data_IF_297364134171
#
_entry.id   IF_297364134171
#
_cell.length_a   1.000
_cell.length_b   1.000
_cell.length_c   1.000
_cell.angle_alpha   90.00
_cell.angle_beta   90.00
_cell.angle_gamma   90.00
#
_symmetry.space_group_name_H-M   'P 1'
#
loop_
_entity.id
_entity.type
_entity.pdbx_description
1 polymer ?
#
# COMPACT_ATOMS: atom_id res chain seq x y z
N UNK A 1 14.04 -16.29 -1.90
CA UNK A 1 14.91 -15.09 -1.54
C UNK A 1 15.67 -15.15 -2.64
N UNK A 2 15.95 -14.12 -2.39
CA UNK A 2 16.97 -13.41 -3.80
C UNK A 2 18.57 -14.27 -3.33
N UNK A 3 19.01 -14.98 -4.43
CA UNK A 3 20.26 -15.03 -4.30
C UNK A 3 21.31 -14.32 -5.33
N UNK A 4 22.69 -13.67 -4.67
CA UNK A 4 23.28 -12.70 -4.85
C UNK A 4 24.61 -13.34 -6.19
N UNK A 5 24.38 -12.53 -6.94
CA UNK A 5 25.55 -13.06 -7.97
C UNK A 5 24.84 -14.51 -8.90
N UNK A 6 23.79 -14.46 -8.95
CA UNK A 6 23.24 -15.60 -10.37
C UNK A 6 22.92 -14.94 -11.02
N UNK A 7 24.33 -15.28 -12.45
CA UNK A 7 24.17 -14.83 -13.81
C UNK A 7 24.50 -16.26 -14.61
N UNK A 8 23.85 -16.12 -15.46
CA UNK A 8 24.27 -17.00 -17.00
C UNK A 8 23.97 -16.81 -18.22
N UNK A 9 24.33 -16.85 -18.80
CA UNK A 9 24.29 -16.89 -20.55
C UNK A 9 23.57 -17.84 -21.42
N UNK A 10 22.84 -16.77 -22.34
CA UNK A 10 22.01 -17.68 -23.08
C UNK A 10 21.91 -16.91 -24.30
N UNK A 11 21.54 -18.04 -25.60
CA UNK A 11 21.59 -17.42 -26.93
C UNK A 11 19.98 -18.32 -27.76
N UNK A 12 19.10 -17.99 -26.87
CA UNK A 12 17.63 -17.93 -26.70
C UNK A 12 16.81 -17.39 -27.36
N UNK A 13 16.15 -17.33 -28.59
CA UNK A 13 15.65 -16.42 -29.29
C UNK A 13 14.18 -16.74 -29.31
N UNK A 14 13.49 -15.38 -29.28
CA UNK A 14 11.79 -15.91 -29.14
C UNK A 14 10.97 -15.40 -28.03
N UNK A 15 9.64 -15.75 -27.66
CA UNK A 15 9.01 -15.88 -26.96
C UNK A 15 8.76 -16.88 -26.04
N UNK A 16 9.45 -17.69 -25.95
CA UNK A 16 9.60 -19.48 -25.57
C UNK A 16 10.59 -19.34 -23.86
N UNK A 17 10.61 -20.56 -23.53
CA UNK A 17 11.15 -20.74 -22.26
C UNK A 17 12.81 -20.48 -22.97
N UNK A 18 13.88 -19.95 -21.68
CA UNK A 18 15.28 -19.55 -21.88
C UNK A 18 16.33 -21.09 -21.53
N UNK A 19 17.07 -21.11 -22.57
CA UNK A 19 18.25 -21.98 -22.24
C UNK A 19 19.14 -21.74 -21.52
N UNK A 20 19.62 -22.21 -20.09
CA UNK A 20 20.62 -21.02 -19.87
C UNK A 20 22.28 -22.11 -19.97
N UNK A 21 23.08 -21.49 -20.39
CA UNK A 21 24.74 -22.03 -21.25
C UNK A 21 25.46 -21.95 -20.06
N UNK A 22 25.25 -21.70 -18.91
CA UNK A 22 26.21 -21.70 -17.65
C UNK A 22 26.30 -20.64 -17.42
N UNK A 23 27.01 -20.64 -16.00
CA UNK A 23 27.45 -19.45 -15.12
C UNK A 23 28.54 -18.45 -15.81
N UNK A 24 28.16 -16.78 -15.69
CA UNK A 24 28.82 -15.99 -16.89
C UNK A 24 30.06 -16.28 -15.72
N UNK A 25 31.14 -15.02 -16.17
CA UNK A 25 32.62 -14.75 -15.60
C UNK A 25 31.95 -14.05 -14.11
N UNK A 26 32.64 -14.93 -13.12
CA UNK A 26 32.72 -14.86 -11.48
C UNK A 26 31.52 -14.89 -11.17
N UNK A 27 30.09 -15.33 -12.62
CA UNK A 27 28.14 -15.71 -11.32
C UNK A 27 29.20 -17.30 -11.03
N UNK A 28 27.20 -17.54 -10.17
CA UNK A 28 26.88 -18.60 -10.15
C UNK A 28 25.46 -19.13 -10.69
N UNK A 29 25.56 -20.53 -11.18
CA UNK A 29 24.40 -21.27 -11.77
C UNK A 29 22.93 -20.71 -11.17
N UNK A 30 21.79 -21.01 -11.32
CA UNK A 30 20.65 -21.08 -11.35
C UNK A 30 20.43 -22.21 -10.79
N UNK A 31 20.70 -23.25 -11.24
CA UNK A 31 21.10 -24.40 -10.46
C UNK A 31 21.67 -25.41 -9.71
N UNK A 32 22.52 -23.97 -8.98
CA UNK A 32 23.10 -23.71 -8.03
C UNK A 32 22.63 -23.33 -6.56
N UNK A 33 21.69 -22.71 -6.54
CA UNK A 33 20.94 -21.53 -5.76
C UNK A 33 19.29 -21.88 -6.00
N UNK A 34 18.99 -22.86 -6.86
CA UNK A 34 17.40 -22.50 -6.86
C UNK A 34 17.44 -24.20 -7.07
N UNK A 35 16.23 -24.62 -6.53
CA UNK A 35 16.04 -25.94 -7.12
C UNK A 35 15.10 -25.94 -8.36
N UNK A 36 14.89 -27.03 -9.21
CA UNK A 36 14.07 -27.30 -10.10
C UNK A 36 12.22 -26.98 -9.09
N UNK A 37 11.59 -26.24 -10.04
CA UNK A 37 10.35 -25.77 -9.99
C UNK A 37 10.18 -24.95 -8.70
N UNK A 38 11.16 -23.98 -8.28
CA UNK A 38 11.12 -23.26 -7.23
C UNK A 38 11.55 -21.97 -8.22
N UNK A 39 10.70 -20.97 -7.30
CA UNK A 39 10.14 -19.31 -8.03
C UNK A 39 11.55 -18.44 -7.71
N UNK A 40 11.85 -17.84 -8.78
CA UNK A 40 12.41 -16.78 -7.82
C UNK A 40 11.91 -15.30 -9.29
N UNK A 41 12.41 -14.47 -8.82
CA UNK A 41 13.02 -13.53 -10.30
C UNK A 41 14.03 -13.48 -11.14
N UNK A 42 13.94 -13.14 -12.31
CA UNK A 42 15.51 -12.84 -13.25
C UNK A 42 15.01 -11.62 -14.25
N UNK A 43 16.26 -11.45 -14.16
CA UNK A 43 16.11 -10.14 -15.25
C UNK A 43 17.23 -10.66 -16.50
N UNK A 44 16.77 -10.31 -18.01
CA UNK A 44 17.38 -10.58 -19.54
C UNK A 44 17.88 -9.36 -19.81
N UNK A 45 18.71 -9.37 -20.14
CA UNK A 45 19.35 -8.24 -21.38
C UNK A 45 20.10 -8.69 -22.35
N UNK A 46 19.85 -8.15 -23.74
CA UNK A 46 20.83 -8.59 -24.63
C UNK A 46 21.63 -7.35 -24.82
N UNK A 47 22.30 -6.76 -23.70
CA UNK A 47 23.20 -5.41 -24.32
C UNK A 47 22.72 -4.55 -25.25
N UNK A 48 21.80 -4.56 -25.70
CA UNK A 48 21.19 -3.82 -27.64
C UNK A 48 20.37 -3.62 -27.31
N UNK A 49 19.29 -3.07 -26.21
CA UNK A 49 18.13 -2.49 -26.05
C UNK A 49 17.27 -3.61 -25.62
N UNK A 50 16.81 -5.10 -26.13
CA UNK A 50 15.73 -5.81 -25.35
C UNK A 50 16.24 -6.16 -23.74
N UNK A 51 15.46 -5.99 -23.07
CA UNK A 51 15.80 -6.75 -21.83
C UNK A 51 14.05 -6.71 -21.36
N UNK A 52 14.09 -7.86 -20.39
CA UNK A 52 12.85 -8.12 -20.04
C UNK A 52 13.24 -8.80 -18.44
N UNK A 53 12.14 -8.60 -17.68
CA UNK A 53 12.19 -8.53 -16.04
C UNK A 53 10.65 -9.52 -15.78
N UNK A 54 11.30 -10.45 -15.00
CA UNK A 54 9.53 -11.18 -14.31
C UNK A 54 10.19 -11.78 -13.03
N UNK A 55 9.01 -12.95 -13.16
CA UNK A 55 9.23 -14.59 -11.72
C UNK A 55 9.37 -15.35 -12.88
N UNK A 56 10.19 -16.54 -12.95
CA UNK A 56 10.66 -17.43 -13.38
C UNK A 56 10.54 -18.56 -12.42
N UNK A 57 10.88 -20.01 -13.01
CA UNK A 57 11.53 -21.21 -12.33
C UNK A 57 12.31 -22.20 -13.24
N UNK A 58 13.08 -22.91 -12.98
CA UNK A 58 13.68 -24.08 -13.48
C UNK A 58 12.77 -25.51 -13.32
N UNK A 59 12.47 -25.62 -14.91
CA UNK A 59 12.12 -26.56 -15.49
C UNK A 59 12.41 -27.53 -15.29
N UNK A 60 14.06 -27.59 -15.23
CA UNK A 60 15.05 -28.44 -15.71
C UNK A 60 16.12 -27.88 -15.18
N UNK A 61 17.22 -28.29 -14.86
CA UNK A 61 18.80 -27.64 -14.71
C UNK A 61 19.49 -26.54 -15.61
N UNK A 62 19.08 -26.48 -16.92
CA UNK A 62 19.23 -25.24 -17.55
C UNK A 62 18.25 -24.94 -18.40
N UNK A 63 16.85 -25.12 -18.17
CA UNK A 63 15.61 -24.89 -18.52
C UNK A 63 15.02 -23.44 -17.84
N UNK A 64 15.07 -22.01 -17.92
CA UNK A 64 14.16 -20.99 -17.45
C UNK A 64 13.08 -20.87 -17.89
N UNK A 65 12.03 -21.17 -17.58
CA UNK A 65 10.15 -21.07 -17.62
C UNK A 65 9.99 -19.25 -17.01
N UNK A 66 9.65 -18.54 -18.42
CA UNK A 66 9.38 -17.41 -17.97
C UNK A 66 7.63 -17.21 -17.67
N UNK A 67 7.20 -17.61 -16.59
CA UNK A 67 5.85 -17.47 -15.98
C UNK A 67 4.86 -16.63 -15.90
N UNK A 68 6.04 -15.48 -15.32
CA UNK A 68 5.09 -14.51 -15.14
C UNK A 68 6.13 -13.16 -15.67
N UNK A 69 6.48 -12.85 -16.57
CA UNK A 69 7.20 -11.55 -17.65
C UNK A 69 6.42 -10.36 -16.77
N UNK A 70 6.87 -9.31 -16.35
CA UNK A 70 6.16 -8.12 -15.82
C UNK A 70 6.76 -6.66 -16.19
N UNK A 71 7.90 -6.84 -16.66
CA UNK A 71 8.17 -5.46 -17.46
C UNK A 71 9.89 -5.81 -18.58
N UNK A 72 9.81 -4.74 -19.23
CA UNK A 72 10.67 -4.79 -20.81
C UNK A 72 10.49 -3.79 -21.76
N UNK A 73 11.20 -4.22 -22.59
CA UNK A 73 11.54 -3.18 -23.51
C UNK A 73 9.99 -3.57 -25.29
N UNK A 74 9.44 -4.30 -24.59
CA UNK A 74 8.32 -4.97 -25.80
C UNK A 74 7.11 -5.62 -25.05
N UNK A 75 6.26 -5.81 -25.67
CA UNK A 75 5.37 -6.70 -25.37
C UNK A 75 5.61 -7.85 -24.71
N UNK A 76 5.06 -8.21 -23.86
CA UNK A 76 5.09 -9.18 -22.72
C UNK A 76 4.90 -10.58 -23.37
N UNK A 77 5.31 -11.57 -23.26
CA UNK A 77 6.80 -11.93 -23.02
C UNK A 77 7.49 -11.45 -24.39
N UNK A 78 8.74 -10.43 -23.80
CA UNK A 78 9.78 -10.00 -24.69
C UNK A 78 10.22 -11.10 -26.00
N UNK A 79 10.02 -11.34 -27.20
CA UNK A 79 10.33 -11.92 -28.45
C UNK A 79 11.86 -11.51 -28.50
N UNK A 80 12.93 -11.99 -27.81
CA UNK A 80 14.16 -11.92 -28.14
C UNK A 80 15.26 -12.39 -29.80
N UNK A 81 15.98 -11.35 -29.73
CA UNK A 81 16.47 -11.41 -30.93
C UNK A 81 17.69 -12.67 -30.42
N UNK A 82 18.43 -12.67 -31.81
CA UNK A 82 19.90 -13.49 -31.80
C UNK A 82 20.78 -12.93 -31.33
N UNK A 83 21.60 -13.45 -30.88
CA UNK A 83 23.00 -13.22 -29.46
C UNK A 83 22.81 -13.36 -28.19
N UNK A 84 23.88 -13.27 -27.78
CA UNK A 84 23.92 -13.55 -26.29
C UNK A 84 23.28 -12.21 -25.35
N UNK A 85 22.36 -13.10 -24.85
CA UNK A 85 22.15 -12.46 -23.46
C UNK A 85 22.26 -12.99 -21.60
N UNK A 86 22.41 -12.25 -21.23
CA UNK A 86 22.68 -12.38 -19.82
C UNK A 86 21.93 -12.22 -19.12
N UNK A 87 21.30 -13.32 -18.60
CA UNK A 87 20.27 -14.34 -17.48
C UNK A 87 20.96 -13.59 -16.31
N UNK A 88 20.31 -13.20 -15.49
CA UNK A 88 20.79 -12.67 -13.58
C UNK A 88 19.25 -12.56 -12.86
N UNK A 89 19.42 -13.00 -11.67
CA UNK A 89 18.39 -12.62 -10.78
C UNK A 89 18.78 -11.05 -10.20
N UNK A 90 17.74 -10.24 -10.66
CA UNK A 90 17.66 -9.39 -10.30
C UNK A 90 16.21 -8.82 -9.43
N UNK A 91 16.49 -7.59 -8.25
CA UNK A 91 15.09 -7.64 -7.51
C UNK A 91 14.31 -6.79 -8.78
N UNK A 92 13.05 -7.17 -9.31
CA UNK A 92 11.85 -6.32 -9.72
C UNK A 92 11.10 -5.04 -8.47
N UNK A 93 11.06 -4.03 -8.84
CA UNK A 93 9.93 -2.90 -8.00
C UNK A 93 9.05 -4.09 -7.05
N UNK A 94 8.43 -4.15 -7.34
CA UNK A 94 7.53 -5.53 -7.00
C UNK A 94 7.88 -6.39 -6.05
N UNK A 95 9.33 -6.67 -5.60
CA UNK A 95 10.18 -7.83 -4.90
C UNK A 95 10.70 -7.10 -3.70
N UNK A 96 10.64 -5.71 -3.19
CA UNK A 96 11.44 -4.65 -2.48
C UNK A 96 10.27 -5.01 -0.92
N UNK A 97 9.31 -5.11 -1.04
CA UNK A 97 8.06 -5.11 -0.39
C UNK A 97 7.66 -6.49 -0.36
N UNK A 98 8.36 -6.90 1.01
CA UNK A 98 7.79 -8.54 0.91
C UNK A 98 6.44 -8.73 1.78
N UNK A 99 5.92 -7.65 2.80
CA UNK A 99 4.93 -8.35 3.77
C UNK A 99 4.03 -6.88 3.92
N UNK A 100 4.04 -6.22 3.47
CA UNK A 100 2.90 -4.89 4.17
C UNK A 100 2.35 -4.37 3.14
N UNK A 101 2.97 -3.75 2.02
CA UNK A 101 2.14 -2.95 1.12
C UNK A 101 1.47 -3.35 -0.15
N UNK A 102 0.72 -4.12 0.29
CA UNK A 102 -0.53 -5.11 -0.66
C UNK A 102 -1.60 -5.26 -0.27
N UNK A 103 -2.74 -5.22 -0.99
CA UNK A 103 -3.52 -5.40 -0.31
C UNK A 103 -3.67 -6.89 -0.50
N UNK A 104 -4.09 -7.40 1.09
CA UNK A 104 -4.39 -8.71 1.19
C UNK A 104 -6.12 -9.29 1.18
N UNK A 105 -5.88 -10.22 0.39
CA UNK A 105 -7.12 -11.06 0.38
C UNK A 105 -8.18 -11.66 1.59
N UNK A 106 -8.94 -10.61 2.07
CA UNK A 106 -10.08 -10.98 3.22
C UNK A 106 -11.32 -11.42 2.36
N UNK A 107 -10.75 -12.91 2.30
CA UNK A 107 -11.70 -14.51 1.84
C UNK A 107 -12.36 -13.91 0.69
N UNK A 108 -11.66 -13.75 -0.89
CA UNK A 108 -11.96 -13.46 -2.13
C UNK A 108 -12.78 -13.12 -3.17
N UNK A 109 -12.88 -11.78 -2.35
CA UNK A 109 -14.20 -10.77 -2.74
C UNK A 109 -13.59 -9.40 -2.43
N UNK A 110 -12.52 -9.04 -1.42
CA UNK A 110 -12.02 -7.78 -1.50
C UNK A 110 -10.94 -7.65 -0.59
N UNK A 111 -9.78 -6.83 -1.38
CA UNK A 111 -8.24 -7.10 -1.44
C UNK A 111 -8.32 -5.45 -0.30
N UNK A 112 -7.70 -5.98 1.22
CA UNK A 112 -7.74 -3.99 1.93
C UNK A 112 -6.44 -4.33 2.09
N UNK A 113 -5.67 -3.40 2.51
CA UNK A 113 -4.61 -2.73 2.78
C UNK A 113 -4.64 -1.79 4.27
N UNK A 114 -3.66 -1.79 4.93
CA UNK A 114 -3.47 -0.21 5.91
C UNK A 114 -2.29 0.27 4.84
N UNK A 115 -2.27 1.35 5.25
CA UNK A 115 -1.20 2.47 4.87
C UNK A 115 -0.39 2.32 5.49
N UNK A 116 0.49 2.07 5.11
CA UNK A 116 2.25 1.98 5.19
C UNK A 116 3.13 2.59 6.07
N UNK A 117 2.61 4.00 6.97
CA UNK A 117 2.96 4.48 8.13
C UNK A 117 2.58 3.37 9.00
N UNK A 118 1.69 2.71 9.21
CA UNK A 118 1.07 1.95 10.41
C UNK A 118 1.87 0.44 10.60
N UNK A 119 2.11 0.70 11.87
CA UNK A 119 2.07 -1.28 12.46
C UNK A 119 1.29 -1.65 13.44
N UNK A 120 1.03 -3.06 12.89
CA UNK A 120 -0.21 -3.27 13.48
C UNK A 120 -0.14 -3.94 14.47
N UNK A 121 -1.14 -3.00 16.01
CA UNK A 121 -1.05 -3.28 17.13
C UNK A 121 -2.82 -3.26 17.86
N UNK A 122 -2.99 -4.20 18.35
CA UNK A 122 -4.40 -4.38 19.21
C UNK A 122 -4.43 -3.58 20.11
N UNK A 123 -4.76 -2.19 19.74
CA UNK A 123 -5.13 -1.16 20.72
C UNK A 123 -6.92 -0.89 19.56
N UNK A 124 -7.33 0.27 20.70
CA UNK A 124 -8.78 0.78 20.13
C UNK A 124 -8.62 2.00 20.71
N UNK A 125 -9.01 2.84 19.59
CA UNK A 125 -9.53 4.67 20.15
C UNK A 125 -10.97 4.23 19.99
N UNK A 126 -11.76 5.16 21.10
CA UNK A 126 -13.10 5.56 21.45
C UNK A 126 -13.24 7.00 20.51
N UNK A 127 -14.14 6.67 18.98
CA UNK A 127 -14.61 8.49 18.80
C UNK A 127 -15.78 8.44 19.97
N UNK A 128 -15.07 10.41 19.28
CA UNK A 128 -15.89 10.95 20.15
C UNK A 128 -16.95 11.49 19.19
N UNK A 129 -18.50 11.15 19.91
CA UNK A 129 -19.14 11.83 18.78
C UNK A 129 -19.14 13.35 18.34
N UNK A 130 -19.64 13.53 17.23
CA UNK A 130 -19.23 15.03 16.84
C UNK A 130 -18.21 15.30 16.50
N UNK A 131 -17.14 14.37 16.49
CA UNK A 131 -15.43 14.75 16.17
C UNK A 131 -15.07 14.10 14.79
N UNK A 132 -14.29 14.95 14.20
CA UNK A 132 -13.73 14.36 12.89
C UNK A 132 -12.29 14.04 13.23
N UNK A 133 -11.76 13.36 12.49
CA UNK A 133 -10.32 13.03 12.98
C UNK A 133 -9.61 13.11 11.93
N UNK A 134 -8.39 13.78 11.39
CA UNK A 134 -7.56 13.02 10.09
C UNK A 134 -6.58 12.88 10.31
N UNK A 135 -6.04 11.74 9.95
CA UNK A 135 -4.92 11.08 10.18
C UNK A 135 -4.02 10.90 9.41
N UNK A 136 -2.95 11.38 9.35
CA UNK A 136 -1.72 11.41 8.05
C UNK A 136 -2.02 9.72 7.82
N UNK A 137 -1.36 9.67 6.37
CA UNK A 137 -1.68 8.17 5.84
C UNK A 137 -0.39 8.07 4.87
N UNK A 138 0.42 7.58 4.68
CA UNK A 138 1.26 7.90 3.69
C UNK A 138 1.28 6.64 2.47
N UNK A 139 1.42 6.91 1.19
CA UNK A 139 1.35 5.62 -0.04
C UNK A 139 3.19 5.93 -0.41
N UNK A 140 3.29 4.41 -0.44
CA UNK A 140 4.96 4.24 -1.05
C UNK A 140 5.06 4.13 -2.28
N UNK A 141 3.65 4.00 -3.01
CA UNK A 141 4.03 3.78 -4.69
C UNK A 141 2.61 4.15 -5.23
N UNK A 142 2.20 4.25 -6.49
CA UNK A 142 0.86 4.49 -6.98
C UNK A 142 0.39 3.48 -6.47
N UNK A 143 -1.07 3.76 -5.63
CA UNK A 143 -2.24 2.77 -6.07
C UNK A 143 -3.61 3.03 -6.05
N UNK A 144 -4.51 1.64 -6.69
CA UNK A 144 -5.94 2.26 -7.13
C UNK A 144 -6.67 1.99 -6.09
N UNK A 145 -7.77 2.49 -5.48
CA UNK A 145 -8.96 2.00 -4.82
C UNK A 145 -10.10 2.18 -5.70
N UNK A 146 -11.27 1.84 -4.86
CA UNK A 146 -12.28 1.69 -5.02
C UNK A 146 -13.17 1.72 -3.98
N UNK A 147 -12.82 1.26 -2.47
CA UNK A 147 -13.11 1.03 -1.25
C UNK A 147 -11.95 1.48 -0.12
N UNK A 148 -13.18 2.14 0.75
CA UNK A 148 -12.82 2.59 2.37
C UNK A 148 -13.21 1.93 3.64
N UNK A 149 -12.63 1.77 4.11
CA UNK A 149 -12.97 1.00 5.34
C UNK A 149 -12.71 1.18 6.69
N UNK A 150 -13.23 0.80 8.17
CA UNK A 150 -12.74 0.98 9.29
C UNK A 150 -13.05 -0.27 10.09
N UNK A 151 -12.33 -0.86 10.73
CA UNK A 151 -12.25 -2.11 11.46
C UNK A 151 -13.25 -1.57 13.14
N UNK A 152 -14.37 -1.75 13.47
CA UNK A 152 -15.53 -1.83 14.63
C UNK A 152 -14.59 -2.84 15.48
N UNK A 153 -14.21 -1.99 17.05
CA UNK A 153 -13.96 -3.24 17.88
C UNK A 153 -14.77 -3.12 18.96
N UNK A 154 -15.64 -2.05 18.91
CA UNK A 154 -16.53 -2.11 19.79
C UNK A 154 -17.45 -1.30 19.16
N UNK A 155 -18.65 -2.04 19.11
CA UNK A 155 -20.16 -1.02 18.33
C UNK A 155 -20.70 -0.42 19.05
N UNK A 156 -21.45 0.40 18.70
CA UNK A 156 -22.28 1.06 19.24
C UNK A 156 -23.46 0.92 19.61
N UNK A 157 -23.81 -0.37 19.71
CA UNK A 157 -25.06 -1.18 20.47
C UNK A 157 -26.47 -0.74 19.51
N UNK A 158 -26.39 0.31 18.83
CA UNK A 158 -27.75 0.80 18.10
C UNK A 158 -27.62 2.02 17.52
N UNK A 159 -27.18 2.11 15.96
CA UNK A 159 -26.70 3.21 15.30
C UNK A 159 -26.83 2.56 13.70
N UNK A 160 -27.39 3.14 13.14
CA UNK A 160 -28.08 3.43 11.87
C UNK A 160 -26.55 4.58 10.42
N UNK A 161 -26.30 3.85 10.42
CA UNK A 161 -25.51 4.75 9.19
C UNK A 161 -24.33 5.92 9.58
N UNK A 162 -23.37 5.60 10.18
CA UNK A 162 -23.33 6.62 11.26
C UNK A 162 -21.63 6.77 11.57
N UNK A 163 -20.84 5.90 10.56
CA UNK A 163 -19.92 6.69 10.36
C UNK A 163 -19.54 7.26 8.68
N UNK A 164 -18.76 7.65 8.56
CA UNK A 164 -18.05 8.52 6.90
C UNK A 164 -16.60 8.67 6.98
N UNK A 165 -16.16 8.40 6.00
CA UNK A 165 -14.50 8.19 5.83
C UNK A 165 -14.71 8.91 4.01
N UNK A 166 -12.86 9.30 4.38
CA UNK A 166 -12.79 9.93 3.13
C UNK A 166 -11.49 10.18 3.21
N UNK A 167 -10.86 10.88 1.91
CA UNK A 167 -9.20 10.75 1.95
C UNK A 167 -8.97 12.70 1.59
N UNK A 168 -8.56 12.98 2.16
CA UNK A 168 -7.85 14.55 2.05
C UNK A 168 -6.71 14.43 1.18
N UNK A 169 -6.69 15.44 0.03
CA UNK A 169 -5.06 15.77 -0.38
C UNK A 169 -4.17 16.42 1.02
N UNK A 170 -3.00 16.34 0.95
CA UNK A 170 -2.17 17.34 1.93
C UNK A 170 -1.91 18.71 1.43
N UNK A 171 -2.69 19.58 2.10
CA UNK A 171 -2.09 21.04 1.75
C UNK A 171 -0.53 21.55 1.79
N UNK A 172 -0.47 22.05 0.41
CA UNK A 172 1.11 21.92 -0.25
C UNK A 172 1.61 22.85 0.63
N UNK A 173 0.89 24.13 1.16
CA UNK A 173 1.46 25.23 2.23
C UNK A 173 1.50 25.07 3.32
N UNK A 174 0.32 24.38 3.97
CA UNK A 174 0.48 24.08 5.86
C UNK A 174 0.86 22.77 5.92
N UNK A 175 1.10 21.44 5.15
CA UNK A 175 1.09 20.06 5.18
C UNK A 175 0.20 19.94 6.00
N UNK A 176 -0.95 19.97 6.26
CA UNK A 176 -2.20 19.74 6.89
C UNK A 176 -3.45 19.25 5.74
N UNK A 177 -4.77 18.36 6.65
CA UNK A 177 -5.48 18.06 5.61
C UNK A 177 -6.51 18.95 4.54
N UNK A 178 -5.90 19.06 3.40
CA UNK A 178 -6.25 20.06 2.61
C UNK A 178 -7.70 19.57 2.36
N UNK A 179 -8.25 19.55 0.72
CA UNK A 179 -9.47 19.21 0.16
C UNK A 179 -9.80 17.55 0.04
N UNK A 180 -11.32 17.72 0.63
CA UNK A 180 -11.44 16.07 -0.03
C UNK A 180 -11.72 15.77 -0.97
N UNK A 181 -10.52 14.62 -1.67
CA UNK A 181 -10.81 13.75 -3.10
C UNK A 181 -11.71 12.92 -3.13
N UNK A 182 -12.26 12.05 -2.23
CA UNK A 182 -12.97 10.81 -2.06
C UNK A 182 -13.81 10.27 -0.73
N UNK A 183 -15.10 10.55 -0.76
CA UNK A 183 -15.74 10.15 0.72
C UNK A 183 -16.87 8.78 0.36
N UNK A 184 -17.04 8.04 1.55
CA UNK A 184 -18.05 6.77 1.32
C UNK A 184 -18.72 7.36 2.90
N UNK A 185 -19.81 7.23 3.04
CA UNK A 185 -21.07 7.75 3.99
C UNK A 185 -21.52 6.68 4.32
N UNK A 186 -22.38 6.65 5.84
CA UNK A 186 -23.46 5.81 6.41
C UNK A 186 -23.05 4.64 6.76
N UNK A 187 -21.68 4.53 6.84
CA UNK A 187 -21.21 2.92 7.32
C UNK A 187 -22.40 2.48 8.72
N UNK A 188 -21.79 1.29 8.95
CA UNK A 188 -22.85 0.96 10.72
C UNK A 188 -22.00 0.20 11.42
N UNK A 189 -21.73 1.21 12.71
CA UNK A 189 -20.58 0.83 13.47
C UNK A 189 -21.40 -0.09 14.73
N UNK A 190 -22.48 -0.57 14.12
CA UNK A 190 -23.39 -1.43 15.49
C UNK A 190 -22.99 -2.54 16.21
N UNK A 191 -22.03 -3.29 15.43
CA UNK A 191 -21.74 -4.30 15.39
C UNK A 191 -19.95 -4.41 15.22
N UNK A 192 -19.46 -4.94 16.34
CA UNK A 192 -17.62 -5.44 15.96
C UNK A 192 -17.54 -6.58 14.47
N UNK A 193 -16.73 -5.57 13.90
CA UNK A 193 -16.40 -5.95 12.43
C UNK A 193 -15.78 -5.35 11.45
N UNK A 194 -14.99 -5.49 10.40
CA UNK A 194 -14.71 -4.81 9.13
C UNK A 194 -15.82 -4.12 8.61
N UNK A 195 -15.99 -2.90 8.04
CA UNK A 195 -16.74 -2.39 7.64
C UNK A 195 -16.61 -1.21 6.19
N UNK A 196 -17.21 -1.49 5.20
CA UNK A 196 -16.50 -1.26 3.79
C UNK A 196 -17.68 0.00 3.79
N UNK A 197 -17.43 1.10 2.83
CA UNK A 197 -18.37 1.64 1.68
C UNK A 197 -17.67 2.26 0.37
N UNK A 198 -18.14 1.65 -0.26
CA UNK A 198 -17.58 1.93 -2.00
C UNK A 198 -17.42 3.42 -2.20
N UNK A 199 -16.28 3.57 -2.95
CA UNK A 199 -16.03 5.07 -3.53
C UNK A 199 -15.50 4.98 -5.36
N UNK A 200 -16.42 6.28 -5.76
CA UNK A 200 -15.37 6.06 -7.16
C UNK A 200 -14.51 5.34 -7.63
N UNK A 201 -13.82 4.68 -8.18
CA UNK A 201 -12.41 4.35 -8.13
C UNK A 201 -11.44 5.73 -8.72
N UNK A 202 -10.33 5.57 -8.10
CA UNK A 202 -9.60 6.70 -8.54
C UNK A 202 -7.61 5.71 -7.78
N UNK A 203 -6.88 6.67 -8.59
CA UNK A 203 -5.35 6.07 -8.30
C UNK A 203 -4.85 7.49 -7.33
N UNK A 204 -4.08 6.89 -6.29
CA UNK A 204 -3.54 7.35 -5.29
C UNK A 204 -2.50 7.41 -5.78
N UNK A 205 -1.59 8.51 -6.41
CA UNK A 205 -0.15 9.06 -6.22
C UNK A 205 0.57 8.78 -4.71
N UNK A 206 2.10 8.42 -5.04
CA UNK A 206 2.96 8.13 -4.13
C UNK A 206 2.92 9.75 -3.44
N UNK A 207 2.70 9.64 -2.09
CA UNK A 207 2.63 10.67 -1.25
C UNK A 207 2.41 10.87 0.28
N UNK A 208 1.87 11.85 0.82
CA UNK A 208 0.95 12.31 1.74
C UNK A 208 -0.36 12.48 1.84
N UNK A 209 -1.39 11.64 2.60
CA UNK A 209 -2.60 12.09 2.31
C UNK A 209 -2.98 12.26 3.85
N UNK A 210 -4.59 12.75 3.84
CA UNK A 210 -5.30 12.37 5.37
C UNK A 210 -6.65 11.60 5.29
N UNK A 211 -6.67 10.79 6.01
CA UNK A 211 -7.71 9.39 6.20
C UNK A 211 -8.53 10.56 7.29
N UNK A 212 -10.05 11.12 6.52
CA UNK A 212 -11.08 11.70 7.70
C UNK A 212 -11.75 10.89 8.19
N UNK A 213 -11.95 10.84 9.59
CA UNK A 213 -13.29 9.26 10.44
C UNK A 213 -13.78 10.61 11.20
N UNK A 214 -15.45 10.04 11.00
CA UNK A 214 -16.12 11.16 11.53
C UNK A 214 -16.99 10.09 12.00
N UNK A 215 -17.59 10.06 13.23
CA UNK A 215 -19.06 9.15 14.00
C UNK A 215 -19.48 10.04 14.25
N UNK A 216 -20.97 10.35 14.17
CA UNK A 216 -22.42 10.74 15.17
C UNK A 216 -22.47 10.08 16.40
N UNK A 217 -21.90 8.33 16.76
CA UNK A 217 -22.37 7.83 17.49
C UNK A 217 -21.17 7.41 17.88
N UNK A 218 -21.04 7.00 19.70
CA UNK A 218 -20.07 6.34 20.12
C UNK A 218 -19.49 5.18 19.49
N UNK A 219 -18.52 4.96 19.26
CA UNK A 219 -18.10 3.52 18.89
C UNK A 219 -16.53 3.42 19.30
N UNK A 220 -16.04 2.20 18.91
CA UNK A 220 -14.54 1.88 19.02
C UNK A 220 -13.65 1.23 17.73
N UNK A 221 -12.93 1.78 17.07
CA UNK A 221 -11.88 1.55 15.83
C UNK A 221 -10.81 1.41 16.40
N UNK A 222 -10.46 0.20 15.44
CA UNK A 222 -8.81 -0.60 15.70
C UNK A 222 -8.19 0.78 15.56
N UNK A 223 -6.99 1.08 16.06
CA UNK A 223 -6.17 1.95 16.31
C UNK A 223 -4.78 1.83 16.37
N UNK A 224 -3.57 2.20 16.44
CA UNK A 224 -2.86 2.05 16.70
C UNK A 224 -1.77 3.06 17.49
N UNK A 225 -0.97 2.30 18.55
CA UNK A 225 -0.24 3.65 19.46
C UNK A 225 0.39 4.48 19.18
N UNK A 226 0.31 5.82 20.01
CA UNK A 226 1.03 7.21 19.59
C UNK A 226 2.73 6.68 18.95
N UNK A 227 3.17 5.54 20.18
CA UNK A 227 4.75 5.64 19.85
C UNK A 227 5.51 5.03 18.94
N UNK A 228 4.63 4.60 18.06
CA UNK A 228 4.78 3.92 16.82
C UNK A 228 4.25 3.70 15.76
N UNK A 229 3.39 4.72 15.55
CA UNK A 229 2.99 5.25 14.24
C UNK A 229 4.04 6.06 13.70
N UNK A 230 4.07 6.04 12.26
CA UNK A 230 4.80 7.40 11.86
C UNK A 230 4.04 8.13 11.89
N UNK A 231 4.46 9.43 12.35
CA UNK A 231 4.14 10.50 12.42
C UNK A 231 4.24 12.02 11.31
N UNK A 232 3.39 13.18 10.90
CA UNK A 232 3.29 13.49 10.20
C UNK A 232 5.20 13.71 9.97
N UNK A 233 5.80 13.97 8.60
CA UNK A 233 7.03 14.17 8.66
C UNK A 233 7.11 15.91 8.38
N UNK A 234 6.00 16.32 8.65
CA UNK A 234 6.04 18.03 8.52
C UNK A 234 5.39 18.32 9.97
N UNK A 235 5.78 18.73 10.78
CA UNK A 235 5.73 19.36 12.01
C UNK A 235 4.89 20.98 11.86
N UNK A 236 3.19 20.99 11.93
CA UNK A 236 2.92 22.11 12.35
C UNK A 236 3.63 23.12 13.47
N UNK A 237 3.90 24.59 13.72
CA UNK A 237 4.85 24.94 14.67
C UNK A 237 3.89 25.79 14.59
N UNK A 238 3.24 25.48 16.01
CA UNK A 238 2.79 26.41 16.54
C UNK A 238 3.44 27.04 17.59
N UNK A 239 3.29 28.34 18.23
CA UNK A 239 3.87 29.40 18.79
C UNK A 239 4.82 28.98 20.14
N UNK A 240 4.10 27.48 20.62
CA UNK A 240 4.34 27.20 21.98
C UNK A 240 4.89 25.88 22.64
N UNK A 241 5.01 24.92 20.73
CA UNK A 241 5.65 23.42 21.36
C UNK A 241 6.17 22.85 19.29
N UNK A 242 7.11 22.31 20.25
CA UNK A 242 7.52 21.33 18.55
C UNK A 242 7.18 19.91 18.58
N UNK A 243 5.49 19.41 18.36
CA UNK A 243 5.39 18.79 18.47
C UNK A 243 4.92 17.56 17.55
N UNK A 244 5.48 16.63 17.48
CA UNK A 244 5.20 15.60 16.11
C UNK A 244 3.98 15.19 16.10
N UNK A 245 2.72 15.85 15.02
CA UNK A 245 1.73 15.39 15.26
C UNK A 245 1.53 13.61 15.38
N UNK A 246 0.40 13.28 16.34
CA UNK A 246 -0.29 11.21 15.78
C UNK A 246 -1.54 11.91 14.75
N UNK A 247 -2.46 12.92 14.97
CA UNK A 247 -3.59 12.86 13.95
C UNK A 247 -3.89 14.73 14.97
N UNK A 248 -4.43 15.23 13.29
CA UNK A 248 -5.05 16.43 14.02
C UNK A 248 -6.74 15.97 13.83
N UNK A 249 -7.37 16.93 14.92
CA UNK A 249 -9.54 16.45 15.04
C UNK A 249 -9.48 17.98 15.26
N UNK A 250 -10.91 17.84 15.09
CA UNK A 250 -11.75 19.23 14.90
C UNK A 250 -13.59 18.62 16.17
N UNK A 251 -13.51 18.88 16.81
CA UNK A 251 -14.40 18.87 17.49
C UNK A 251 -15.44 19.68 16.59
N UNK A 252 -16.71 18.55 15.62
CA UNK A 252 -17.45 19.13 14.52
C UNK A 252 -18.58 19.97 15.16
N UNK A 253 -19.06 21.29 15.02
CA UNK A 253 -20.65 21.46 15.27
C UNK A 253 -21.33 20.52 14.84
N UNK A 254 -22.05 19.98 15.63
CA UNK A 254 -23.77 18.51 15.72
C UNK A 254 -24.58 18.94 14.44
N UNK A 255 -24.21 19.23 13.34
CA UNK A 255 -25.12 19.65 12.45
C UNK A 255 -24.33 19.27 10.41
N UNK A 256 -23.08 18.14 10.63
CA UNK A 256 -22.71 17.89 9.69
C UNK A 256 -23.58 16.65 9.09
N UNK A 257 -23.50 16.82 7.32
CA UNK A 257 -23.95 15.73 7.27
C UNK A 257 -22.92 14.63 6.26
N UNK A 258 -21.59 14.91 6.18
CA UNK A 258 -20.90 14.57 5.63
C UNK A 258 -19.63 15.10 6.44
N UNK A 259 -18.46 14.34 6.15
CA UNK A 259 -17.27 15.08 6.16
C UNK A 259 -17.34 16.07 4.85
N UNK A 260 -16.73 17.47 5.50
CA UNK A 260 -16.44 18.48 4.62
C UNK A 260 -15.27 18.59 3.58
N UNK A 261 -15.68 19.63 2.52
CA UNK A 261 -14.63 19.60 1.34
C UNK A 261 -13.51 20.05 1.60
N UNK A 262 -13.54 20.84 2.34
CA UNK A 262 -12.28 21.25 3.09
C UNK A 262 -11.41 20.74 3.91
N UNK A 263 -10.88 20.54 4.42
CA UNK A 263 -9.84 20.43 6.12
C UNK A 263 -9.80 21.35 6.55
N UNK A 264 -9.51 21.48 8.19
CA UNK A 264 -9.31 22.67 8.63
C UNK A 264 -8.00 22.92 9.38
N UNK A 265 -6.94 23.88 8.97
CA UNK A 265 -5.82 24.69 9.32
C UNK A 265 -5.90 24.77 10.56
N UNK A 266 -6.73 24.78 10.98
CA UNK A 266 -6.58 25.33 12.91
C UNK A 266 -7.04 24.15 13.81
N UNK A 267 -7.09 22.66 13.03
CA UNK A 267 -7.46 21.83 13.71
C UNK A 267 -6.28 21.29 15.14
N UNK A 268 -7.21 20.89 16.23
CA UNK A 268 -6.22 20.50 17.43
C UNK A 268 -5.37 19.34 17.24
N UNK A 269 -4.30 19.68 17.38
CA UNK A 269 -3.19 18.61 17.52
C UNK A 269 -3.21 17.75 18.81
N UNK A 270 -2.63 16.39 18.18
CA UNK A 270 -2.30 15.27 19.87
C UNK A 270 -1.55 14.94 19.55
N UNK A 271 -0.42 14.50 20.32
CA UNK A 271 1.18 14.43 20.15
C UNK A 271 1.04 12.94 20.93
N UNK A 272 -0.41 12.15 21.42
CA UNK A 272 -0.11 11.35 22.20
C UNK A 272 -1.40 10.17 22.32
N UNK A 273 -1.93 10.23 21.55
CA UNK A 273 -3.40 9.60 21.40
C UNK A 273 -3.38 8.54 20.69
N UNK A 274 -4.39 7.30 20.65
CA UNK A 274 -4.39 5.70 20.19
C UNK A 274 -4.78 6.84 18.78
N UNK A 275 -4.25 6.20 17.54
CA UNK A 275 -4.20 6.57 16.25
C UNK A 275 -5.09 5.67 15.36
N UNK A 276 -6.72 6.31 14.80
CA UNK A 276 -7.87 5.51 14.64
C UNK A 276 -7.27 5.05 13.34
N UNK A 277 -7.66 3.59 12.48
CA UNK A 277 -6.64 2.83 11.18
C UNK A 277 -7.68 2.97 10.16
N UNK A 278 -7.51 3.76 8.91
CA UNK A 278 -8.85 3.72 7.96
C UNK A 278 -7.79 2.65 6.88
N UNK A 279 -8.79 1.47 5.96
CA UNK A 279 -8.51 0.59 5.64
C UNK A 279 -9.16 1.24 4.20
N UNK A 280 -7.85 1.16 2.68
CA UNK A 280 -8.29 0.86 1.97
C UNK A 280 -8.30 -0.27 1.09
N UNK A 281 -9.14 -0.39 -0.21
CA UNK A 281 -9.41 -1.30 -0.51
C UNK A 281 -9.40 -1.25 -2.16
N UNK A 282 -9.46 -2.32 -2.56
CA UNK A 282 -9.73 -2.59 -4.15
C UNK A 282 -10.48 -4.04 -4.25
N UNK A 283 -11.50 -3.88 -5.20
CA UNK A 283 -12.84 -5.39 -5.58
C UNK A 283 -11.82 -5.78 -6.57
#
# INVERSE_FOLDING_TARGET
MLANNVQESSTTTGTGNITLAGASENGRTFSSQYAVNARFTYFIDNGSGEFETGIGYLSNATTLVREFPKDGSAALPVNLSAGTKQVFVGATMSNLFTNSDGFSDLNGASKLMVPSNFVRTNITQGLTVDRIYYVPIFITRAITIDLLGVRVTTGAGTAANSIHLGIYDSDPDTGEAGHLMTSTTGLDPSVAGTITGSITEMELQPGWYYAGIWSDVNCQLRAQGADICMRNPFSVVNNANLTNVTYQFINSQSSLSDLPSTGNANAANTAGGNVPIMILGHT
#
